data_IF_002898494048
#
_entry.id   IF_002898494048
#
_cell.length_a   1.000
_cell.length_b   1.000
_cell.length_c   1.000
_cell.angle_alpha   90.00
_cell.angle_beta   90.00
_cell.angle_gamma   90.00
#
_symmetry.space_group_name_H-M   'P 1'
#
loop_
_entity.id
_entity.type
_entity.pdbx_description
1 polymer ?
#
# COMPACT_ATOMS: atom_id res chain seq x y z
N UNK A 1 -16.75 83.68 41.80
CA UNK A 1 -15.63 82.39 42.28
C UNK A 1 -16.18 80.97 41.94
N UNK A 2 -15.52 81.08 41.15
CA UNK A 2 -14.99 79.79 40.02
C UNK A 2 -13.88 79.05 40.29
N UNK A 3 -14.00 78.17 41.31
CA UNK A 3 -13.57 76.97 41.61
C UNK A 3 -13.67 75.91 42.46
N UNK A 4 -14.32 75.04 41.77
CA UNK A 4 -15.03 73.84 42.39
C UNK A 4 -14.99 72.70 41.25
N UNK A 5 -14.77 73.08 40.01
CA UNK A 5 -14.58 72.05 38.73
C UNK A 5 -13.16 71.66 38.34
N UNK A 6 -12.11 71.98 39.01
CA UNK A 6 -10.79 71.59 38.80
C UNK A 6 -10.60 70.28 39.66
N UNK A 7 -11.03 69.56 41.13
CA UNK A 7 -11.01 68.88 41.60
C UNK A 7 -10.96 67.74 41.91
N UNK A 8 -12.19 67.46 40.99
CA UNK A 8 -13.13 66.20 40.88
C UNK A 8 -12.45 65.28 39.36
N UNK A 9 -11.72 65.92 38.86
CA UNK A 9 -10.88 65.53 37.70
C UNK A 9 -9.72 65.18 38.40
N UNK A 10 -8.99 65.31 38.66
CA UNK A 10 -7.55 65.46 40.07
C UNK A 10 -7.94 64.40 40.90
N UNK A 11 -9.06 63.79 41.78
CA UNK A 11 -9.48 62.81 42.78
C UNK A 11 -9.45 61.95 41.64
N UNK A 12 -10.10 61.39 40.34
CA UNK A 12 -10.36 60.39 39.54
C UNK A 12 -9.01 60.00 39.07
N UNK A 13 -8.45 61.03 38.60
CA UNK A 13 -6.98 60.90 38.17
C UNK A 13 -5.77 59.93 38.82
N UNK A 14 -6.11 60.68 40.53
CA UNK A 14 -5.19 60.30 41.60
C UNK A 14 -5.69 58.64 41.70
N UNK A 15 -6.92 58.41 41.85
CA UNK A 15 -7.78 57.08 42.05
C UNK A 15 -7.17 56.15 41.09
N UNK A 16 -7.38 56.77 39.39
CA UNK A 16 -6.99 55.66 38.43
C UNK A 16 -5.46 55.51 38.49
N UNK A 17 -4.28 56.62 38.40
CA UNK A 17 -3.29 56.34 38.65
C UNK A 17 -2.40 55.67 39.81
N UNK A 18 -3.55 55.30 40.84
CA UNK A 18 -3.14 54.89 42.11
C UNK A 18 -3.27 53.15 41.93
N UNK A 19 -4.56 52.64 41.22
CA UNK A 19 -5.49 51.75 40.82
C UNK A 19 -4.70 50.73 40.04
N UNK A 20 -4.23 51.78 38.98
CA UNK A 20 -3.07 51.57 37.91
C UNK A 20 -1.96 50.75 38.41
N UNK A 21 -0.99 51.88 39.14
CA UNK A 21 0.24 51.40 39.95
C UNK A 21 0.02 49.88 40.89
N UNK A 22 -1.52 49.99 41.61
CA UNK A 22 -1.67 48.13 42.24
C UNK A 22 -1.83 47.25 41.56
N UNK A 23 -2.51 47.63 40.21
CA UNK A 23 -2.68 46.55 38.88
C UNK A 23 -1.20 46.61 38.33
N UNK A 24 -0.76 47.76 38.46
CA UNK A 24 0.91 47.05 37.15
C UNK A 24 1.88 45.79 38.47
N UNK A 25 1.30 46.49 39.45
CA UNK A 25 2.47 45.76 40.30
C UNK A 25 2.12 44.31 40.41
N UNK A 26 0.47 43.98 40.60
CA UNK A 26 -0.19 42.54 40.23
C UNK A 26 0.29 42.14 39.51
N UNK A 27 -0.19 42.52 38.74
CA UNK A 27 0.46 41.86 37.37
C UNK A 27 1.86 41.71 36.59
N UNK A 28 2.86 42.29 37.02
CA UNK A 28 4.01 42.09 37.05
C UNK A 28 4.17 40.90 38.10
N UNK A 29 3.77 41.17 39.18
CA UNK A 29 4.44 40.06 40.67
C UNK A 29 3.53 38.55 39.49
N UNK A 30 2.31 38.64 39.27
CA UNK A 30 1.72 37.54 38.60
C UNK A 30 2.37 37.07 37.37
N UNK A 31 2.94 37.78 36.70
CA UNK A 31 3.44 37.59 34.97
C UNK A 31 5.48 36.87 35.15
N UNK A 32 6.00 37.76 36.44
CA UNK A 32 6.83 36.67 36.96
C UNK A 32 7.18 35.66 37.58
N UNK A 33 5.66 35.16 38.07
CA UNK A 33 5.37 34.03 38.72
C UNK A 33 5.36 32.97 37.94
N UNK A 34 6.25 31.89 37.33
CA UNK A 34 6.11 30.88 36.50
C UNK A 34 4.67 29.98 36.97
N UNK A 35 4.19 30.02 37.87
CA UNK A 35 2.73 29.81 38.23
C UNK A 35 1.37 29.85 37.08
N UNK A 36 1.58 31.38 37.08
CA UNK A 36 0.68 32.01 36.01
C UNK A 36 1.06 30.92 34.38
N UNK A 37 1.88 30.92 34.07
CA UNK A 37 2.20 30.10 32.21
C UNK A 37 1.96 28.66 32.97
N UNK A 38 2.14 28.39 33.86
CA UNK A 38 1.30 26.99 34.30
C UNK A 38 -0.03 26.70 34.58
N UNK A 39 -0.92 27.73 35.04
CA UNK A 39 -1.82 27.66 35.20
C UNK A 39 -2.67 28.30 33.32
N UNK A 40 -2.21 28.93 32.68
CA UNK A 40 -2.72 29.12 31.70
C UNK A 40 -2.32 27.86 30.61
N UNK A 41 -1.37 27.01 30.45
CA UNK A 41 -0.92 25.84 30.21
C UNK A 41 -1.67 24.62 30.50
N UNK A 42 -2.42 24.17 31.97
CA UNK A 42 -3.45 23.58 32.11
C UNK A 42 -5.03 24.04 31.92
N UNK A 43 -5.09 25.71 32.06
CA UNK A 43 -6.49 25.99 31.69
C UNK A 43 -6.60 25.34 29.78
N UNK A 44 -5.71 25.83 29.29
CA UNK A 44 -5.37 25.29 27.77
C UNK A 44 -5.76 23.88 27.84
N UNK A 45 -4.93 23.12 28.45
CA UNK A 45 -5.15 21.45 28.46
C UNK A 45 -6.63 21.64 28.69
N UNK A 46 -7.01 21.96 29.64
CA UNK A 46 -8.44 21.41 30.06
C UNK A 46 -9.58 21.90 28.82
N UNK A 47 -9.22 22.92 28.26
CA UNK A 47 -10.05 23.63 27.06
C UNK A 47 -9.89 22.09 25.89
N UNK A 48 -9.12 21.73 25.12
CA UNK A 48 -8.58 21.02 24.67
C UNK A 48 -9.50 19.48 25.21
N UNK A 49 -9.28 19.00 26.00
CA UNK A 49 -9.82 18.19 26.78
C UNK A 49 -11.60 18.11 26.68
N UNK A 50 -11.67 19.45 26.96
CA UNK A 50 -13.82 19.70 27.09
C UNK A 50 -13.62 19.14 25.59
N UNK A 51 -13.25 19.92 24.60
CA UNK A 51 -13.39 19.63 23.35
C UNK A 51 -13.26 18.45 22.75
N UNK A 52 -12.28 17.97 22.83
CA UNK A 52 -12.55 16.59 22.63
C UNK A 52 -13.95 15.16 23.31
N UNK A 53 -13.94 15.96 24.82
CA UNK A 53 -15.23 14.85 25.11
C UNK A 53 -16.25 15.35 24.59
N UNK A 54 -16.78 16.69 24.33
CA UNK A 54 -17.86 17.19 23.16
C UNK A 54 -17.99 16.52 21.87
N UNK A 55 -16.76 16.00 21.45
CA UNK A 55 -16.68 15.70 20.11
C UNK A 55 -16.86 14.37 20.03
N UNK A 56 -16.55 13.26 21.20
CA UNK A 56 -16.79 11.95 21.73
C UNK A 56 -18.04 11.71 22.17
N UNK A 57 -18.90 12.55 22.97
CA UNK A 57 -20.38 12.45 22.96
C UNK A 57 -21.13 13.04 21.80
N UNK A 58 -20.50 14.02 20.90
CA UNK A 58 -21.37 14.08 19.39
C UNK A 58 -21.13 12.78 18.22
N UNK A 59 -19.52 12.48 18.85
CA UNK A 59 -19.74 11.18 18.19
C UNK A 59 -20.25 9.89 18.35
N UNK A 60 -20.52 9.55 19.93
CA UNK A 60 -20.87 8.32 20.39
C UNK A 60 -22.84 8.29 20.55
N UNK A 61 -23.14 10.16 19.61
CA UNK A 61 -25.10 10.54 19.81
C UNK A 61 -25.50 10.07 18.23
N UNK A 62 -24.06 10.44 17.55
CA UNK A 62 -24.50 10.57 16.13
C UNK A 62 -24.09 8.83 15.51
N UNK A 63 -23.14 7.86 16.76
CA UNK A 63 -23.57 6.73 16.68
C UNK A 63 -24.72 5.87 16.81
N UNK A 64 -25.41 6.34 18.06
CA UNK A 64 -27.16 6.31 18.47
C UNK A 64 -28.05 6.33 17.05
N UNK A 65 -27.68 7.61 16.39
CA UNK A 65 -28.22 7.56 15.50
C UNK A 65 -28.26 6.63 13.68
N UNK A 66 -27.40 5.73 14.03
CA UNK A 66 -26.87 5.39 13.07
C UNK A 66 -26.52 6.31 11.70
N UNK A 67 -25.75 7.37 12.14
CA UNK A 67 -25.24 8.70 11.65
C UNK A 67 -23.70 8.53 11.11
N UNK A 68 -22.94 7.68 10.29
CA UNK A 68 -21.56 7.28 10.56
C UNK A 68 -20.93 8.56 10.61
N UNK A 69 -19.47 8.78 11.57
CA UNK A 69 -18.89 9.72 11.38
C UNK A 69 -18.30 10.29 10.73
N UNK A 70 -17.55 11.51 10.61
CA UNK A 70 -16.66 12.18 9.76
C UNK A 70 -15.33 11.52 9.59
N UNK A 71 -14.68 10.70 10.49
CA UNK A 71 -13.90 10.21 10.69
C UNK A 71 -14.03 8.87 10.22
N UNK A 72 -15.13 8.03 10.41
CA UNK A 72 -14.95 6.65 10.41
C UNK A 72 -15.47 6.61 8.55
N UNK A 73 -15.97 7.66 7.91
CA UNK A 73 -16.17 7.88 6.40
C UNK A 73 -14.98 8.32 6.11
N UNK A 74 -13.76 8.68 6.40
CA UNK A 74 -12.17 9.09 6.02
C UNK A 74 -11.65 7.57 6.24
N UNK A 75 -11.54 6.78 7.73
CA UNK A 75 -11.33 5.59 7.23
C UNK A 75 -11.48 4.37 6.22
N UNK A 76 -13.02 4.86 6.07
CA UNK A 76 -13.24 3.73 4.61
C UNK A 76 -12.82 4.15 3.51
N UNK A 77 -12.38 5.25 3.21
CA UNK A 77 -12.40 5.89 2.38
C UNK A 77 -10.90 5.26 2.23
N UNK A 78 -9.92 5.72 3.20
CA UNK A 78 -8.67 5.53 2.97
C UNK A 78 -8.50 3.67 2.63
N UNK A 79 -9.19 3.16 3.64
CA UNK A 79 -8.85 1.37 3.35
C UNK A 79 -9.43 1.18 2.04
N UNK A 80 -10.58 1.57 1.04
CA UNK A 80 -10.52 1.60 -0.24
C UNK A 80 -10.06 2.11 -1.11
N UNK A 81 -9.36 2.84 -0.63
CA UNK A 81 -7.48 3.45 -1.52
C UNK A 81 -6.16 2.64 -1.56
N UNK A 82 -6.22 2.10 -0.25
CA UNK A 82 -5.56 1.25 -0.14
C UNK A 82 -5.84 -0.01 -1.18
N UNK A 83 -7.14 -0.66 -0.90
CA UNK A 83 -7.09 -1.97 -1.71
C UNK A 83 -7.33 -1.70 -3.28
N UNK A 84 -7.50 -0.61 -3.68
CA UNK A 84 -7.61 -0.52 -5.23
C UNK A 84 -6.19 -0.38 -5.75
N UNK A 85 -5.27 0.41 -4.31
CA UNK A 85 -3.76 0.26 -5.27
C UNK A 85 -3.53 -0.97 -4.74
N UNK A 86 -3.57 -2.34 -4.37
CA UNK A 86 -3.54 -3.23 -3.92
C UNK A 86 -3.73 -4.31 -5.36
N UNK A 87 -5.23 -3.95 -5.94
CA UNK A 87 -5.89 -4.53 -7.00
C UNK A 87 -5.08 -3.95 -8.37
N UNK A 88 -4.73 -3.25 -8.00
CA UNK A 88 -3.30 -2.63 -9.51
C UNK A 88 -2.08 -3.08 -9.22
N UNK A 89 -1.60 -3.12 -8.08
CA UNK A 89 -0.26 -4.34 -7.95
C UNK A 89 -0.27 -5.71 -8.78
N UNK A 90 -1.78 -6.27 -7.95
CA UNK A 90 -1.77 -7.86 -8.56
C UNK A 90 -2.61 -7.65 -9.94
N UNK A 91 -2.97 -6.57 -10.48
CA UNK A 91 -3.30 -7.16 -11.85
C UNK A 91 -1.95 -7.20 -12.75
N UNK A 92 -0.91 -6.00 -12.55
CA UNK A 92 0.64 -5.68 -13.04
C UNK A 92 0.86 -7.28 -12.88
N UNK A 93 1.14 -7.86 -11.31
CA UNK A 93 1.90 -8.80 -11.53
C UNK A 93 0.94 -10.43 -12.12
N UNK A 94 0.06 -10.21 -12.18
CA UNK A 94 -0.74 -10.79 -13.15
C UNK A 94 -0.58 -11.28 -14.32
N UNK A 95 -0.46 -9.54 -14.96
CA UNK A 95 -0.48 -9.82 -16.81
C UNK A 95 1.54 -10.37 -16.70
N UNK A 96 2.29 -9.96 -15.87
CA UNK A 96 3.36 -10.25 -16.39
C UNK A 96 3.93 -11.95 -15.68
N UNK A 97 2.87 -12.66 -14.45
CA UNK A 97 2.83 -13.99 -15.03
C UNK A 97 2.39 -14.77 -16.37
N UNK A 98 1.62 -13.48 -16.49
CA UNK A 98 0.20 -14.42 -17.78
C UNK A 98 1.66 -14.39 -18.99
N UNK A 99 2.63 -13.37 -18.90
CA UNK A 99 3.14 -13.21 -20.32
C UNK A 99 4.46 -14.46 -20.24
N UNK A 100 4.76 -14.20 -18.48
CA UNK A 100 6.20 -15.59 -18.37
C UNK A 100 5.92 -16.95 -19.11
N UNK A 101 4.21 -17.45 -18.67
CA UNK A 101 3.56 -18.65 -18.49
C UNK A 101 4.16 -18.39 -20.29
N UNK A 102 3.31 -17.64 -21.09
CA UNK A 102 3.00 -18.26 -22.79
C UNK A 102 4.25 -18.17 -23.14
N UNK A 103 5.28 -17.30 -22.77
CA UNK A 103 6.61 -17.02 -23.11
C UNK A 103 7.24 -19.16 -22.81
N UNK A 104 7.00 -19.68 -21.38
CA UNK A 104 7.30 -21.21 -21.33
C UNK A 104 6.44 -22.18 -22.31
N UNK A 105 4.96 -21.67 -21.82
CA UNK A 105 4.67 -22.71 -22.85
C UNK A 105 4.90 -22.36 -24.46
N UNK A 106 5.59 -21.42 -24.87
CA UNK A 106 6.14 -21.43 -26.48
C UNK A 106 7.35 -22.38 -26.36
N UNK A 107 8.26 -22.34 -25.36
CA UNK A 107 9.48 -22.69 -25.38
C UNK A 107 9.12 -24.58 -25.63
N UNK A 108 8.02 -24.73 -24.42
CA UNK A 108 7.82 -26.11 -23.97
C UNK A 108 7.59 -26.31 -25.85
N UNK A 109 6.85 -26.03 -26.33
CA UNK A 109 5.89 -26.84 -27.30
C UNK A 109 6.99 -26.34 -28.56
N UNK A 110 8.49 -25.59 -28.99
CA UNK A 110 9.56 -25.47 -29.60
C UNK A 110 10.30 -27.30 -28.97
N UNK A 111 10.32 -27.64 -27.77
CA UNK A 111 11.09 -28.47 -26.88
C UNK A 111 9.98 -29.88 -27.74
N UNK A 112 9.14 -29.89 -27.49
CA UNK A 112 8.12 -31.18 -27.69
C UNK A 112 8.58 -31.34 -29.72
N UNK A 113 8.15 -30.15 -30.31
CA UNK A 113 8.15 -30.76 -31.70
C UNK A 113 9.84 -31.28 -32.18
N UNK A 114 10.96 -30.84 -31.05
CA UNK A 114 12.46 -30.86 -31.19
C UNK A 114 12.29 -32.53 -31.26
N UNK A 115 11.89 -32.79 -29.96
CA UNK A 115 11.84 -34.39 -29.83
C UNK A 115 11.09 -35.17 -31.17
N UNK A 116 9.63 -34.64 -30.93
CA UNK A 116 9.10 -35.49 -32.12
C UNK A 116 10.06 -36.04 -33.40
N UNK A 117 10.73 -34.85 -34.05
CA UNK A 117 11.61 -34.85 -35.15
C UNK A 117 12.53 -35.87 -34.52
N UNK A 118 13.31 -35.92 -33.16
CA UNK A 118 14.23 -36.59 -33.05
C UNK A 118 13.82 -38.02 -32.73
N UNK A 119 12.77 -38.34 -32.32
CA UNK A 119 11.94 -39.43 -32.52
C UNK A 119 11.81 -40.20 -33.53
N UNK A 120 11.01 -39.47 -34.78
CA UNK A 120 11.01 -39.71 -35.93
C UNK A 120 12.93 -40.60 -36.38
N UNK A 121 13.36 -39.91 -36.24
CA UNK A 121 15.05 -40.11 -37.13
C UNK A 121 15.15 -41.31 -36.58
N UNK A 122 15.07 -41.66 -34.99
CA UNK A 122 15.61 -42.79 -34.20
C UNK A 122 14.60 -43.84 -35.03
N UNK A 123 13.03 -43.77 -34.99
CA UNK A 123 12.42 -44.76 -35.55
C UNK A 123 12.91 -45.49 -37.16
N UNK A 124 13.28 -44.26 -38.05
CA UNK A 124 13.77 -44.06 -39.40
C UNK A 124 15.22 -45.02 -39.38
N UNK A 125 15.99 -44.77 -38.19
CA UNK A 125 17.27 -45.74 -38.28
C UNK A 125 17.19 -47.21 -37.94
N UNK A 126 16.26 -47.21 -36.47
CA UNK A 126 15.63 -48.74 -36.52
C UNK A 126 15.09 -49.22 -37.68
N UNK A 127 14.25 -48.67 -38.49
CA UNK A 127 13.57 -49.47 -39.38
C UNK A 127 14.96 -49.67 -40.30
N UNK A 128 15.75 -48.66 -40.90
CA UNK A 128 17.16 -49.04 -41.61
C UNK A 128 17.67 -50.19 -41.00
N UNK A 129 18.06 -50.22 -39.82
CA UNK A 129 18.98 -51.69 -39.38
C UNK A 129 18.09 -52.84 -39.24
N UNK A 130 17.05 -52.95 -39.16
CA UNK A 130 15.82 -54.35 -39.48
C UNK A 130 15.91 -54.44 -40.72
N UNK A 131 15.95 -54.00 -41.33
CA UNK A 131 16.08 -53.74 -43.30
C UNK A 131 17.53 -54.27 -43.61
N UNK A 132 17.95 -53.82 -42.70
CA UNK A 132 19.69 -54.31 -42.88
C UNK A 132 19.86 -55.84 -42.55
N UNK A 133 18.85 -56.41 -41.50
CA UNK A 133 19.20 -57.56 -40.79
C UNK A 133 18.74 -58.60 -41.87
N UNK A 134 17.62 -58.68 -42.52
CA UNK A 134 16.70 -59.58 -43.23
C UNK A 134 17.39 -60.02 -44.49
N UNK A 135 18.23 -59.69 -45.29
CA UNK A 135 19.13 -60.01 -46.44
C UNK A 135 19.96 -61.33 -46.03
N UNK A 136 19.18 -62.57 -46.47
CA UNK A 136 19.79 -63.48 -46.10
C UNK A 136 20.54 -63.94 -47.84
N UNK A 137 22.07 -64.31 -47.54
CA UNK A 137 22.74 -64.76 -48.34
C UNK A 137 22.95 -65.50 -48.85
N UNK A 138 22.61 -65.23 -50.47
CA UNK A 138 22.69 -66.29 -51.58
C UNK A 138 23.11 -65.98 -52.61
N UNK A 139 24.97 -65.63 -52.78
CA UNK A 139 25.67 -65.51 -53.64
C UNK A 139 27.08 -66.31 -53.74
N UNK A 140 27.32 -67.57 -53.44
CA UNK A 140 28.74 -68.58 -53.49
C UNK A 140 27.83 -69.65 -53.27
N UNK A 141 27.74 -69.96 -54.56
CA UNK A 141 27.45 -71.22 -55.15
C UNK A 141 26.83 -71.60 -56.31
N UNK A 142 27.52 -70.73 -57.54
CA UNK A 142 27.50 -70.69 -58.86
C UNK A 142 28.78 -71.73 -59.58
N UNK A 143 29.26 -72.19 -59.13
CA UNK A 143 29.94 -73.19 -59.78
C UNK A 143 30.41 -74.26 -59.33
N UNK A 144 29.60 -75.05 -59.53
CA UNK A 144 29.76 -76.70 -59.96
C UNK A 144 28.15 -77.24 -60.33
N UNK A 145 27.88 -77.64 -61.10
CA UNK A 145 27.38 -78.96 -61.95
C UNK A 145 27.10 -78.86 -63.22
N UNK A 146 27.74 -79.21 -63.81
CA UNK A 146 27.85 -80.06 -65.49
C UNK A 146 26.59 -80.99 -65.45
N UNK A 147 25.46 -80.53 -66.58
CA UNK A 147 25.51 -82.22 -67.48
C UNK A 147 23.99 -82.68 -67.44
N UNK A 148 23.60 -83.11 -68.60
CA UNK A 148 22.36 -84.03 -68.20
C UNK A 148 21.35 -82.87 -68.59
N UNK A 149 20.08 -83.21 -69.41
CA UNK A 149 19.82 -84.22 -70.68
C UNK A 149 18.71 -83.55 -71.42
N UNK A 150 18.41 -83.71 -73.01
CA UNK A 150 17.69 -83.99 -73.91
C UNK A 150 16.31 -82.99 -73.88
#
# INVERSE_FOLDING_TARGET
MSQSSFDVFALWKEIYNRTESVWQDAIQETLEKKSFAESLGQIQSQYVQYQELVNKMTESYLKQANIPTRDEIANVASLIVNVDSKIDQLEDEFDEERERIFKEIDALKKSVASLEKKLDKVIDLLNKSLETTEEPQTSVAAAANKAVSK
#
